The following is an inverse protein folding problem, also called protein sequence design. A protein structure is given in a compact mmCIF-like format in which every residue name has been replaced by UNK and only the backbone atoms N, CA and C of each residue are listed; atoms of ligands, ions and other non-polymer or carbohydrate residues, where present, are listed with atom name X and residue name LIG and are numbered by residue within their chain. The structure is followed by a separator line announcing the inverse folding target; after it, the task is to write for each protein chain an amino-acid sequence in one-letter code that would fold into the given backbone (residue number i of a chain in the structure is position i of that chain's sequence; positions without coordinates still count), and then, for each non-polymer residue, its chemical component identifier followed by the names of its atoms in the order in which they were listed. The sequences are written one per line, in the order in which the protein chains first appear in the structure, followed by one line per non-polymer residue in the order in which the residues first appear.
data_IF_954643464773
#
_entry.id   IF_954643464773
#
_cell.length_a   1.000
_cell.length_b   1.000
_cell.length_c   1.000
_cell.angle_alpha   90.00
_cell.angle_beta   90.00
_cell.angle_gamma   90.00
#
_symmetry.space_group_name_H-M   'P 1'
#
loop_
_entity.id
_entity.type
_entity.pdbx_description
1 polymer ?
#
# COMPACT_ATOMS: atom_id res chain seq x y z
N UNK A 1 27.20 16.38 9.42
CA UNK A 1 25.72 16.17 10.08
C UNK A 1 24.72 16.08 9.33
N UNK A 2 23.79 15.10 9.34
CA UNK A 2 22.42 15.25 8.34
C UNK A 2 21.29 15.53 8.64
N UNK A 3 20.84 16.56 7.95
CA UNK A 3 20.00 17.69 8.51
C UNK A 3 18.83 16.70 8.30
N UNK A 4 17.79 16.40 9.14
CA UNK A 4 16.42 15.90 8.53
C UNK A 4 15.24 16.53 7.70
N UNK A 5 14.81 16.12 7.10
CA UNK A 5 13.82 16.74 6.91
C UNK A 5 12.06 17.15 7.39
N UNK A 6 11.86 18.27 7.35
CA UNK A 6 10.63 18.38 8.93
C UNK A 6 8.86 17.99 7.69
N UNK A 7 9.36 17.44 6.80
CA UNK A 7 8.45 16.60 5.70
C UNK A 7 8.20 15.41 5.89
N UNK A 8 7.29 14.45 6.89
CA UNK A 8 7.97 13.52 6.53
C UNK A 8 6.96 12.18 5.83
N UNK A 9 7.55 11.38 6.00
CA UNK A 9 7.19 9.74 5.05
C UNK A 9 6.30 9.22 6.88
N UNK A 10 5.39 8.32 6.72
CA UNK A 10 5.27 7.54 6.51
C UNK A 10 5.01 6.01 6.20
N UNK A 11 5.65 4.92 7.15
CA UNK A 11 5.36 3.41 6.45
C UNK A 11 4.64 3.00 7.16
N UNK A 12 3.84 1.87 6.84
CA UNK A 12 2.96 0.91 7.75
C UNK A 12 3.19 -0.58 6.93
N UNK A 13 3.51 -1.19 7.77
CA UNK A 13 3.09 -2.86 7.82
C UNK A 13 2.29 -3.61 9.27
N UNK A 14 1.62 -4.30 8.25
CA UNK A 14 0.84 -5.05 8.94
C UNK A 14 -0.07 -5.80 8.75
N UNK A 15 -1.66 -6.14 9.16
CA UNK A 15 -2.71 -7.44 8.47
C UNK A 15 -3.57 -6.16 7.91
N UNK A 16 -4.62 -6.61 7.04
CA UNK A 16 -5.37 -5.86 6.05
C UNK A 16 -6.47 -5.23 6.44
N UNK A 17 -7.05 -5.46 7.77
CA UNK A 17 -7.70 -4.83 8.53
C UNK A 17 -6.86 -3.48 9.92
N UNK A 18 -5.68 -3.40 9.41
CA UNK A 18 -5.05 -2.20 10.59
C UNK A 18 -5.18 -1.17 9.32
N UNK A 19 -4.97 -0.97 8.18
CA UNK A 19 -5.13 0.05 6.97
C UNK A 19 -6.10 1.10 6.97
N UNK A 20 -7.43 0.43 7.29
CA UNK A 20 -8.26 0.96 7.42
C UNK A 20 -8.17 2.35 8.66
N UNK A 21 -7.48 1.91 9.74
CA UNK A 21 -8.00 2.72 10.88
C UNK A 21 -6.42 3.52 11.01
N UNK A 22 -5.66 2.98 10.23
CA UNK A 22 -4.03 3.74 10.77
C UNK A 22 -4.13 4.52 9.47
N UNK A 23 -4.56 4.50 8.66
CA UNK A 23 -4.80 5.73 7.31
C UNK A 23 -5.90 6.80 7.46
N UNK A 24 -6.70 6.63 8.22
CA UNK A 24 -7.91 7.22 8.93
C UNK A 24 -6.47 8.49 10.20
N UNK A 25 -6.55 7.24 10.50
CA UNK A 25 -5.61 8.48 11.63
C UNK A 25 -4.64 9.14 11.30
N UNK A 26 -3.32 8.78 9.72
CA UNK A 26 -2.50 9.72 9.28
C UNK A 26 -2.79 10.77 8.66
N UNK A 27 -4.35 10.54 8.36
CA UNK A 27 -4.96 12.01 7.44
C UNK A 27 -5.39 13.12 8.28
N UNK A 28 -5.80 12.65 9.61
CA UNK A 28 -5.63 13.38 10.71
C UNK A 28 -5.00 13.97 11.23
N UNK A 29 -3.68 13.45 11.08
CA UNK A 29 -2.24 14.06 11.68
C UNK A 29 -1.96 14.91 10.33
N UNK A 30 -2.39 15.38 8.96
CA UNK A 30 -2.16 16.27 7.87
C UNK A 30 -1.19 15.67 7.07
N UNK A 31 -1.43 14.20 6.68
CA UNK A 31 -0.07 13.09 6.32
C UNK A 31 -1.07 13.10 4.56
N UNK A 32 -0.43 13.26 2.86
CA UNK A 32 -0.54 13.36 2.14
C UNK A 32 -0.81 12.04 1.84
N UNK A 33 -1.78 10.89 1.66
CA UNK A 33 -1.72 10.09 0.45
C UNK A 33 -0.67 9.52 -0.18
N UNK A 34 0.17 10.38 -0.79
CA UNK A 34 1.63 10.11 -1.88
C UNK A 34 2.28 9.65 -0.83
N UNK A 35 2.57 10.17 0.69
CA UNK A 35 3.59 10.35 1.66
C UNK A 35 3.59 9.21 2.55
N UNK A 36 2.47 8.18 2.40
CA UNK A 36 1.86 7.35 3.28
C UNK A 36 2.53 5.74 2.58
N UNK A 37 3.27 4.85 2.65
CA UNK A 37 3.03 3.64 1.72
C UNK A 37 2.56 2.46 2.83
N UNK A 38 2.21 1.52 2.52
CA UNK A 38 2.13 0.15 2.73
C UNK A 38 2.40 -0.63 2.34
N UNK A 39 2.91 -2.13 2.89
CA UNK A 39 2.82 -3.01 2.51
C UNK A 39 1.73 -4.16 2.67
N UNK A 40 1.45 -4.56 1.28
CA UNK A 40 0.38 -5.75 1.67
C UNK A 40 0.99 -7.04 1.63
N UNK A 41 0.35 -7.68 2.52
CA UNK A 41 0.52 -9.01 2.92
C UNK A 41 -0.57 -9.90 1.93
N UNK A 42 -0.41 -9.82 0.79
CA UNK A 42 -0.95 -11.09 -0.40
C UNK A 42 -0.36 -12.35 0.05
N UNK A 43 -1.18 -13.07 0.09
CA UNK A 43 -0.97 -14.56 -0.41
C UNK A 43 -0.22 -15.02 -1.91
N UNK A 44 0.86 -15.07 -1.42
CA UNK A 44 2.21 -14.99 -2.64
C UNK A 44 1.76 -16.83 -2.80
N UNK A 45 2.23 -17.39 -3.83
CA UNK A 45 2.44 -18.43 -4.44
C UNK A 45 3.79 -18.61 -5.00
N UNK A 46 3.82 -17.55 -6.08
CA UNK A 46 4.72 -18.13 -7.13
C UNK A 46 6.45 -17.21 -7.14
N UNK A 47 5.60 -15.74 -6.68
CA UNK A 47 6.85 -14.97 -6.75
C UNK A 47 6.87 -14.54 -7.93
N UNK A 48 7.27 -14.80 -9.46
CA UNK A 48 7.23 -14.11 -10.60
C UNK A 48 5.95 -13.60 -11.33
N UNK A 49 4.59 -13.96 -10.88
CA UNK A 49 3.41 -13.70 -11.47
C UNK A 49 2.89 -14.58 -11.91
N UNK A 50 3.10 -16.02 -12.16
CA UNK A 50 2.83 -16.65 -12.86
C UNK A 50 1.53 -17.06 -12.62
N UNK A 51 1.07 -17.15 -11.12
CA UNK A 51 0.21 -17.98 -10.79
C UNK A 51 -0.96 -17.24 -10.10
N UNK A 52 -0.98 -15.88 -10.47
CA UNK A 52 -1.68 -14.80 -10.04
C UNK A 52 -2.86 -15.07 -8.69
N UNK A 53 -1.81 -15.86 -7.66
CA UNK A 53 -2.85 -15.68 -6.33
C UNK A 53 -2.41 -14.71 -5.58
N UNK A 54 -1.78 -13.65 -5.24
CA UNK A 54 -1.87 -12.07 -5.14
C UNK A 54 -2.14 -11.49 -5.92
N UNK A 55 -3.30 -11.48 -6.55
CA UNK A 55 -4.29 -10.64 -7.24
C UNK A 55 -5.02 -9.62 -6.63
N UNK A 56 -5.18 -8.23 -6.88
CA UNK A 56 -5.83 -7.60 -5.83
C UNK A 56 -6.14 -6.36 -6.87
N UNK A 57 -7.51 -5.53 -6.62
CA UNK A 57 -7.92 -4.60 -7.43
C UNK A 57 -8.64 -5.08 -8.75
N UNK A 58 -9.61 -4.45 -9.06
CA UNK A 58 -10.10 -4.76 -10.37
C UNK A 58 -10.24 -4.58 -11.75
N UNK A 59 -10.65 -5.32 -12.41
CA UNK A 59 -10.86 -5.16 -14.07
C UNK A 59 -9.35 -4.56 -14.44
N UNK A 60 -8.90 -3.31 -15.38
CA UNK A 60 -8.02 -2.79 -16.05
C UNK A 60 -7.02 -2.29 -14.89
N UNK A 61 -7.38 -2.30 -13.50
CA UNK A 61 -6.62 -1.93 -12.61
C UNK A 61 -6.18 -2.59 -11.35
N UNK A 62 -6.25 -3.93 -12.01
CA UNK A 62 -6.09 -5.14 -11.17
C UNK A 62 -4.44 -5.22 -11.02
N UNK A 63 -3.52 -5.04 -9.63
CA UNK A 63 -2.27 -5.57 -9.77
C UNK A 63 -1.96 -6.78 -9.24
N UNK A 64 -0.89 -7.57 -9.44
CA UNK A 64 -0.23 -8.58 -9.07
C UNK A 64 0.94 -8.06 -7.73
N UNK A 65 0.53 -7.92 -6.29
CA UNK A 65 1.41 -7.99 -5.14
C UNK A 65 3.29 -8.35 -5.57
N UNK A 66 2.95 -9.81 -6.25
CA UNK A 66 4.82 -9.58 -6.03
C UNK A 66 5.35 -9.37 -7.30
N UNK A 67 4.46 -8.57 -8.47
CA UNK A 67 5.01 -8.04 -9.21
C UNK A 67 5.11 -6.07 -9.49
N UNK A 68 3.62 -5.90 -9.03
CA UNK A 68 3.24 -4.51 -9.11
C UNK A 68 3.20 -3.91 -7.50
N UNK A 69 3.98 -4.86 -6.22
CA UNK A 69 4.24 -3.96 -4.91
C UNK A 69 5.42 -4.97 -4.36
N UNK A 70 5.14 -5.34 -3.41
CA UNK A 70 4.25 -5.40 -2.30
C UNK A 70 4.29 -3.94 -1.92
N UNK A 71 4.90 -2.70 -2.06
CA UNK A 71 4.69 -1.77 -1.15
C UNK A 71 3.90 -0.49 -2.81
N UNK A 72 2.63 -0.14 -1.71
CA UNK A 72 1.63 0.84 -2.15
C UNK A 72 1.67 2.25 -1.55
N UNK A 73 1.44 3.51 -2.12
CA UNK A 73 0.85 4.70 -1.30
C UNK A 73 -0.94 4.52 -1.34
N UNK A 74 -0.67 5.38 0.01
CA UNK A 74 -2.42 5.59 0.47
C UNK A 74 -3.48 6.31 -0.78
N UNK A 75 -2.31 7.00 -1.76
CA UNK A 75 -3.30 7.38 -3.05
C UNK A 75 -3.48 6.19 -3.74
N UNK A 76 -2.54 4.91 -3.95
CA UNK A 76 -3.10 3.90 -4.70
C UNK A 76 -4.15 3.19 -4.21
N UNK A 77 -4.14 3.31 -2.97
CA UNK A 77 -5.21 2.55 -2.35
C UNK A 77 -6.80 3.39 -2.73
N UNK A 78 -6.93 4.49 -2.80
CA UNK A 78 -7.84 5.46 -3.14
C UNK A 78 -7.90 5.84 -4.54
N UNK A 79 -7.08 5.11 -5.33
CA UNK A 79 -7.40 5.19 -7.06
C UNK A 79 -7.81 3.29 -7.57
N UNK A 80 -7.02 2.79 -6.63
CA UNK A 80 -7.18 1.17 -7.16
C UNK A 80 -8.47 0.61 -6.27
N UNK A 81 -9.67 0.45 -6.66
CA UNK A 81 -10.59 -0.22 -6.75
C UNK A 81 -10.16 -1.54 -6.14
N UNK A 82 -10.61 -1.89 -4.81
CA UNK A 82 -9.88 -3.63 -4.21
C UNK A 82 -8.76 -3.91 -3.78
N UNK A 83 -7.90 -2.44 -3.57
CA UNK A 83 -6.57 -2.67 -3.16
C UNK A 83 -6.27 -3.35 -1.94
N UNK A 84 -6.65 -2.54 -0.94
CA UNK A 84 -7.15 -2.72 0.40
C UNK A 84 -8.53 -3.00 0.83
#
# INVERSE_FOLDING_TARGET
EVELSTDPYAVICGPPVMYRFVLKKMKELGFRGEKIYMTLERRMKCGPGKCRHCVTGFGNSAKLVCRDGPVFSALDAEIIKGLI
#
